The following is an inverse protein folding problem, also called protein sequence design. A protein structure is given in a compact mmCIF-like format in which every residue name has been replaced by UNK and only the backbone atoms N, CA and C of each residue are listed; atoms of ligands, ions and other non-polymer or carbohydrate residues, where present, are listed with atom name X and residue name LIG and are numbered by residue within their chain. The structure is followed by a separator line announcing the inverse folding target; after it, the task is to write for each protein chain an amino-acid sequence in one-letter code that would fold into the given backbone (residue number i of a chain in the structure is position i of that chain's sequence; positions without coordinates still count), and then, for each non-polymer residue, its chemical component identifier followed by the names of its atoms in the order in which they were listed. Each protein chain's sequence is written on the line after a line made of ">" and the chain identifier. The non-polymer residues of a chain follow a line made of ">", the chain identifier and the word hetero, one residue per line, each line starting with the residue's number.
data_IF_422666529073
#
_entry.id   IF_422666529073
#
_cell.length_a   1.000
_cell.length_b   1.000
_cell.length_c   1.000
_cell.angle_alpha   90.00
_cell.angle_beta   90.00
_cell.angle_gamma   90.00
#
_symmetry.space_group_name_H-M   'P 1'
#
loop_
_entity.id
_entity.type
_entity.pdbx_description
1 polymer ?
#
# COMPACT_ATOMS: atom_id res chain seq x y z
N UNK A 1 13.29 5.05 -14.45
CA UNK A 1 13.01 3.79 -13.28
C UNK A 1 11.42 3.99 -13.29
N UNK A 2 10.57 2.37 -13.06
CA UNK A 2 9.34 2.52 -12.74
C UNK A 2 9.54 3.20 -10.48
N UNK A 3 8.08 3.88 -10.63
CA UNK A 3 7.69 3.90 -9.60
C UNK A 3 6.73 2.54 -8.76
N UNK A 4 7.18 2.05 -7.73
CA UNK A 4 6.76 0.77 -7.13
C UNK A 4 5.88 0.93 -6.27
N UNK A 5 4.64 0.80 -5.91
CA UNK A 5 4.11 1.18 -4.54
C UNK A 5 4.64 -0.08 -3.83
N UNK A 6 4.66 0.20 -2.25
CA UNK A 6 5.70 -0.66 -1.87
C UNK A 6 4.30 -0.54 -0.34
N UNK A 7 4.67 -1.24 0.74
CA UNK A 7 4.08 -1.28 1.93
C UNK A 7 4.33 0.13 2.74
N UNK A 8 3.45 0.72 3.42
CA UNK A 8 4.20 1.51 4.05
C UNK A 8 4.40 2.99 3.13
N UNK A 9 3.75 3.02 2.05
CA UNK A 9 3.38 4.25 1.28
C UNK A 9 2.26 4.90 1.81
N UNK A 10 2.20 6.72 1.69
CA UNK A 10 1.17 7.34 1.83
C UNK A 10 0.35 7.28 0.60
N UNK A 11 -0.83 7.32 1.04
CA UNK A 11 -2.11 7.60 0.10
C UNK A 11 -2.75 8.20 0.44
N UNK A 12 -3.54 9.25 -0.32
CA UNK A 12 -4.55 10.25 0.17
C UNK A 12 -5.83 9.92 -0.78
N UNK A 13 -6.46 9.52 0.01
CA UNK A 13 -7.82 9.97 -0.27
C UNK A 13 -8.38 11.05 -0.94
N UNK A 14 -9.15 11.21 -2.45
CA UNK A 14 -9.79 12.43 -2.27
C UNK A 14 -10.70 13.27 -1.78
N UNK A 15 -11.67 12.47 -0.94
CA UNK A 15 -12.61 12.73 0.33
C UNK A 15 -12.31 13.12 1.80
N UNK A 16 -10.75 12.63 2.04
CA UNK A 16 -10.14 12.50 2.86
C UNK A 16 -9.49 13.40 3.21
N UNK A 17 -8.90 13.79 4.50
CA UNK A 17 -7.70 15.18 4.53
C UNK A 17 -6.83 14.48 5.33
N UNK A 18 -6.83 13.28 6.41
CA UNK A 18 -5.54 12.27 6.48
C UNK A 18 -4.87 11.56 5.25
N UNK A 19 -3.67 12.17 5.53
CA UNK A 19 -2.58 10.41 4.71
C UNK A 19 -3.03 9.42 5.29
N UNK A 20 -3.59 8.31 4.86
CA UNK A 20 -3.23 6.69 4.97
C UNK A 20 -2.04 6.06 4.47
N UNK A 21 -1.70 5.36 5.74
CA UNK A 21 -0.51 4.34 5.08
C UNK A 21 -1.06 2.85 4.51
N UNK A 22 -0.25 2.42 3.29
CA UNK A 22 -0.75 1.45 2.63
C UNK A 22 -0.16 -0.01 3.38
N UNK A 23 -1.25 -0.69 3.74
CA UNK A 23 -0.46 -1.85 3.92
C UNK A 23 -0.76 -3.00 3.20
N UNK A 24 0.44 -3.80 3.01
CA UNK A 24 0.66 -4.54 2.12
C UNK A 24 0.91 -6.30 2.75
N UNK A 25 -0.01 -7.02 2.07
CA UNK A 25 0.46 -8.63 3.00
C UNK A 25 1.63 -9.19 2.48
N UNK A 26 2.70 -9.50 3.23
CA UNK A 26 3.51 -10.50 2.36
C UNK A 26 3.12 -11.60 1.75
N UNK A 27 2.21 -11.67 1.22
CA UNK A 27 1.20 -12.79 0.87
C UNK A 27 2.16 -13.55 -0.37
N UNK A 28 2.76 -12.54 -0.95
CA UNK A 28 3.07 -12.81 -2.85
C UNK A 28 4.69 -12.74 -2.68
N UNK A 29 5.37 -12.76 -1.39
CA UNK A 29 6.99 -12.87 -1.28
C UNK A 29 7.48 -11.70 -2.00
N UNK A 30 7.10 -10.94 -2.83
CA UNK A 30 7.50 -9.90 -3.50
C UNK A 30 8.37 -8.52 -2.94
N UNK A 31 9.66 -8.29 -2.93
CA UNK A 31 10.42 -7.20 -1.74
C UNK A 31 10.54 -6.06 -2.83
N UNK A 32 10.01 -4.97 -2.51
CA UNK A 32 11.27 -3.73 -3.35
C UNK A 32 12.30 -3.09 -2.33
N UNK A 33 13.35 -3.05 -2.06
CA UNK A 33 14.12 -1.83 -1.13
C UNK A 33 13.96 -2.37 0.54
N UNK A 34 13.61 -3.90 0.77
CA UNK A 34 13.04 -4.28 2.08
C UNK A 34 11.28 -4.82 2.02
N UNK A 35 10.57 -3.24 2.02
CA UNK A 35 8.91 -3.76 2.05
C UNK A 35 8.21 -4.97 1.20
N UNK A 36 7.33 -5.36 1.28
CA UNK A 36 6.46 -5.96 0.33
C UNK A 36 5.90 -5.14 -0.72
N UNK A 37 5.82 -5.88 -2.25
CA UNK A 37 5.50 -4.96 -3.56
C UNK A 37 4.18 -5.09 -2.87
N UNK A 38 3.53 -3.96 -3.31
CA UNK A 38 2.12 -3.56 -3.53
C UNK A 38 1.47 -4.04 -5.07
N UNK A 39 -0.05 -4.89 -5.11
CA UNK A 39 -0.37 -5.29 -6.14
C UNK A 39 -1.82 -4.52 -6.13
N UNK A 40 -2.52 -4.95 -7.46
CA UNK A 40 -3.88 -4.51 -8.00
C UNK A 40 -4.91 -4.93 -6.31
N UNK A 41 -4.62 -6.16 -5.68
CA UNK A 41 -5.96 -6.78 -4.93
C UNK A 41 -5.07 -5.99 -3.83
N UNK A 42 -4.47 -5.07 -3.08
CA UNK A 42 -4.42 -4.44 -2.00
C UNK A 42 -5.29 -3.75 -1.63
N UNK A 43 -6.54 -3.58 -2.33
CA UNK A 43 -7.77 -2.34 -2.19
C UNK A 43 -8.61 -2.65 -1.20
N UNK A 44 -8.34 -3.23 -0.29
CA UNK A 44 -9.14 -4.36 0.49
C UNK A 44 -9.33 -2.99 1.81
N UNK A 45 -10.60 -2.66 1.92
CA UNK A 45 -10.81 -1.59 2.95
C UNK A 45 -10.51 -2.27 4.65
N UNK A 46 -10.19 -1.27 5.56
CA UNK A 46 -9.55 -1.37 6.65
C UNK A 46 -8.35 -2.57 6.75
N UNK A 47 -7.79 -3.35 5.59
CA UNK A 47 -7.15 -4.30 5.76
C UNK A 47 -5.97 -3.43 5.21
N UNK A 48 -6.12 -3.35 3.73
CA UNK A 48 -4.76 -2.48 3.18
C UNK A 48 -4.97 -0.80 3.08
N UNK A 49 -5.79 -0.62 3.58
CA UNK A 49 -6.41 0.86 3.13
C UNK A 49 -7.03 1.13 4.76
N UNK A 50 -6.30 1.31 5.61
CA UNK A 50 -6.35 1.81 6.69
C UNK A 50 -7.75 3.17 6.82
N UNK A 51 -8.51 3.90 7.95
CA UNK A 51 -8.87 4.99 7.58
C UNK A 51 -7.81 6.12 7.73
#
# INVERSE_FOLDING_TARGET
>A
MGQQACMGGMMMCSFGVAPSSLVVLPTNRVMVGGPPAANIMDHVPILNVPP
#
